data_IF_680551805169
#
_entry.id   IF_680551805169
#
_cell.length_a   1.000
_cell.length_b   1.000
_cell.length_c   1.000
_cell.angle_alpha   90.00
_cell.angle_beta   90.00
_cell.angle_gamma   90.00
#
_symmetry.space_group_name_H-M   'P 1'
#
loop_
_entity.id
_entity.type
_entity.pdbx_description
1 polymer ?
#
# COMPACT_ATOMS: atom_id res chain seq x y z
N UNK A 1 -15.92 22.90 22.78
CA UNK A 1 -15.47 22.90 21.10
C UNK A 1 -14.74 21.22 21.26
N UNK A 2 -15.49 20.02 20.36
CA UNK A 2 -15.13 19.43 20.33
C UNK A 2 -13.63 19.47 19.23
N UNK A 3 -12.87 18.15 19.76
CA UNK A 3 -11.60 17.98 18.75
C UNK A 3 -11.99 17.67 17.53
N UNK A 4 -12.00 17.81 16.99
CA UNK A 4 -12.16 17.54 15.24
C UNK A 4 -11.44 15.74 15.19
N UNK A 5 -12.54 14.71 14.60
CA UNK A 5 -12.04 13.71 14.54
C UNK A 5 -10.93 13.74 13.72
N UNK A 6 -10.26 12.44 13.56
CA UNK A 6 -8.83 12.30 12.82
C UNK A 6 -9.44 12.14 11.59
N UNK A 7 -8.63 12.16 10.44
CA UNK A 7 -9.56 11.89 9.06
C UNK A 7 -9.35 10.08 8.73
N UNK A 8 -8.38 9.61 9.57
CA UNK A 8 -8.25 8.30 10.13
C UNK A 8 -9.17 7.32 10.16
N UNK A 9 -10.05 7.99 11.55
CA UNK A 9 -10.76 7.54 11.95
C UNK A 9 -12.27 8.26 11.48
N UNK A 10 -12.23 8.68 10.73
CA UNK A 10 -13.45 9.24 10.06
C UNK A 10 -13.49 8.31 9.06
N UNK A 11 -12.53 7.87 8.33
CA UNK A 11 -13.03 7.06 7.04
C UNK A 11 -13.30 5.56 7.50
N UNK A 12 -12.67 5.04 8.75
CA UNK A 12 -12.94 4.00 9.15
C UNK A 12 -14.55 3.86 9.91
N UNK A 13 -15.21 4.79 10.32
CA UNK A 13 -16.34 4.86 10.26
C UNK A 13 -17.19 5.23 9.15
N UNK A 14 -16.64 5.45 8.11
CA UNK A 14 -17.80 5.89 7.12
C UNK A 14 -17.46 4.56 6.48
N UNK A 15 -16.35 4.11 6.18
CA UNK A 15 -16.76 2.42 5.65
C UNK A 15 -17.25 1.48 6.49
N UNK A 16 -17.22 1.42 7.58
CA UNK A 16 -18.17 0.51 8.72
C UNK A 16 -19.18 0.77 8.48
N UNK A 17 -20.07 2.07 8.68
CA UNK A 17 -21.64 2.61 8.73
C UNK A 17 -21.99 2.40 6.99
N UNK A 18 -21.28 2.65 5.91
CA UNK A 18 -21.92 3.18 4.95
C UNK A 18 -21.39 2.22 4.05
N UNK A 19 -20.36 1.53 4.20
CA UNK A 19 -19.75 0.39 3.12
C UNK A 19 -19.02 0.95 1.89
N UNK A 20 -18.79 2.81 2.30
CA UNK A 20 -17.68 3.81 1.41
C UNK A 20 -17.13 4.65 1.71
N UNK A 21 -16.42 5.46 1.39
CA UNK A 21 -15.64 6.20 1.48
C UNK A 21 -15.97 7.76 0.95
N UNK A 22 -17.00 8.56 2.20
CA UNK A 22 -17.42 9.98 1.92
C UNK A 22 -16.27 11.01 1.98
N UNK A 23 -15.41 10.87 2.43
CA UNK A 23 -14.24 12.08 3.00
C UNK A 23 -12.99 11.98 2.56
N UNK A 24 -12.78 11.04 1.62
CA UNK A 24 -11.61 10.43 0.73
C UNK A 24 -11.21 9.20 0.95
N UNK A 25 -10.56 8.31 0.23
CA UNK A 25 -9.62 6.98 -0.10
C UNK A 25 -9.06 6.94 0.99
N UNK A 26 -8.82 6.16 1.81
CA UNK A 26 -7.58 5.85 2.69
C UNK A 26 -6.07 6.18 1.84
N UNK A 27 -6.09 5.09 0.60
CA UNK A 27 -5.25 5.21 -0.44
C UNK A 27 -4.45 6.90 -1.09
N UNK A 28 -5.65 7.64 -0.70
CA UNK A 28 -5.04 9.25 -1.40
C UNK A 28 -3.60 9.83 -0.96
N UNK A 29 -3.48 9.51 -0.20
CA UNK A 29 -2.41 10.12 1.39
C UNK A 29 -1.14 9.54 -0.12
N UNK A 30 -1.08 7.98 -0.36
CA UNK A 30 0.00 7.37 -1.14
C UNK A 30 0.01 7.06 -2.28
N UNK A 31 -0.76 8.17 -3.30
CA UNK A 31 -0.70 7.97 -4.38
C UNK A 31 0.12 8.30 -5.30
N UNK A 32 0.48 7.37 -6.21
CA UNK A 32 1.93 7.45 -7.06
C UNK A 32 2.56 6.63 -6.35
N UNK A 33 3.40 6.17 -4.57
CA UNK A 33 3.84 5.70 -4.34
C UNK A 33 3.26 4.34 -4.01
N UNK A 34 2.21 4.01 -3.66
CA UNK A 34 1.21 2.84 -3.81
C UNK A 34 1.79 2.17 -5.44
N UNK A 35 1.70 3.06 -6.15
CA UNK A 35 1.83 2.57 -7.96
C UNK A 35 3.33 1.91 -8.09
N UNK A 36 4.65 3.01 -7.65
CA UNK A 36 5.39 2.65 -7.29
C UNK A 36 6.15 1.69 -7.04
N UNK A 37 5.87 0.93 -6.07
CA UNK A 37 5.90 -0.35 -4.91
C UNK A 37 5.23 -1.48 -5.47
N UNK A 38 4.10 -1.54 -6.41
CA UNK A 38 3.20 -2.29 -7.03
C UNK A 38 4.15 -3.09 -8.07
N UNK A 39 4.38 -4.48 -7.87
CA UNK A 39 5.13 -4.78 -8.99
C UNK A 39 4.58 -5.64 -9.81
N UNK A 40 3.55 -5.62 -10.43
CA UNK A 40 2.17 -6.22 -11.07
C UNK A 40 1.25 -4.75 -11.83
N UNK A 41 0.85 -5.29 -12.73
CA UNK A 41 -0.72 -4.31 -13.37
C UNK A 41 -1.52 -5.05 -12.64
N UNK A 42 -2.86 -4.23 -12.44
CA UNK A 42 -4.11 -5.04 -11.34
C UNK A 42 -5.12 -5.01 -12.25
N UNK A 43 -5.18 -4.24 -13.57
CA UNK A 43 -5.64 -4.83 -14.91
C UNK A 43 -5.91 -6.40 -15.37
N UNK A 44 -4.52 -6.65 -15.24
CA UNK A 44 -3.67 -7.90 -16.15
C UNK A 44 -3.74 -8.56 -14.79
N UNK A 45 -4.13 -8.63 -13.75
CA UNK A 45 -3.90 -9.37 -12.35
C UNK A 45 -4.03 -11.09 -12.63
N UNK A 46 -5.17 -11.65 -14.35
CA UNK A 46 -5.47 -12.49 -14.21
C UNK A 46 -4.41 -13.01 -15.12
N UNK A 47 -3.38 -12.60 -15.87
CA UNK A 47 -2.40 -13.02 -16.53
C UNK A 47 -1.15 -12.97 -15.84
N UNK A 48 -0.59 -12.83 -14.75
CA UNK A 48 0.15 -13.64 -14.13
C UNK A 48 0.64 -15.23 -14.08
N UNK A 49 1.59 -15.39 -13.77
CA UNK A 49 2.21 -16.70 -14.16
C UNK A 49 1.50 -17.66 -12.50
N UNK A 50 1.60 -19.15 -12.46
CA UNK A 50 1.08 -19.51 -11.57
C UNK A 50 3.24 -19.61 -10.85
N UNK A 51 2.79 -18.81 -9.01
CA UNK A 51 3.96 -18.64 -8.82
C UNK A 51 4.85 -17.54 -8.70
N UNK A 52 4.44 -16.57 -9.32
CA UNK A 52 4.81 -15.14 -9.69
C UNK A 52 4.99 -14.48 -8.10
N UNK A 53 5.58 -13.70 -8.20
CA UNK A 53 6.03 -13.16 -6.97
C UNK A 53 5.26 -11.52 -7.17
N UNK A 54 4.14 -11.45 -6.43
CA UNK A 54 3.70 -10.15 -6.35
C UNK A 54 4.22 -9.17 -4.92
N UNK A 55 3.56 -8.27 -5.28
CA UNK A 55 4.01 -7.07 -4.37
C UNK A 55 2.59 -5.71 -5.05
N UNK A 56 1.56 -5.62 -3.70
CA UNK A 56 0.71 -4.90 -3.72
C UNK A 56 0.04 -4.38 -2.37
N UNK A 57 -0.23 -2.86 -2.90
CA UNK A 57 -0.57 -1.57 -1.50
C UNK A 57 -2.09 -1.69 -1.92
N UNK A 58 -2.69 -1.58 -0.57
CA UNK A 58 -4.41 -1.36 -0.75
C UNK A 58 -4.74 -1.26 0.65
N UNK A 59 -5.83 -1.13 1.29
CA UNK A 59 -6.31 -1.28 2.00
C UNK A 59 -6.76 -2.12 2.32
N UNK A 60 -6.54 -3.05 3.65
CA UNK A 60 -7.51 -4.37 4.16
C UNK A 60 -8.50 -4.25 4.38
N UNK A 61 -9.85 -5.19 4.35
CA UNK A 61 -10.52 -5.67 4.65
C UNK A 61 -11.55 -6.86 4.71
N UNK A 62 -12.51 -6.54 5.51
CA UNK A 62 -13.36 -8.45 5.68
C UNK A 62 -11.78 -9.10 6.33
N UNK A 63 -11.14 -8.80 7.01
CA UNK A 63 -9.90 -9.88 7.41
C UNK A 63 -10.75 -10.75 8.33
N UNK A 64 -10.42 -11.62 8.05
CA UNK A 64 -11.24 -13.40 8.60
C UNK A 64 -10.46 -14.19 8.59
N UNK A 65 -9.64 -14.42 10.40
CA UNK A 65 -9.41 -15.43 11.01
C UNK A 65 -9.80 -16.49 11.03
N UNK A 66 -9.13 -17.72 10.74
CA UNK A 66 -9.56 -19.05 11.34
C UNK A 66 -8.29 -20.13 11.57
N UNK A 67 -8.95 -20.85 12.35
CA UNK A 67 -8.23 -22.37 12.55
C UNK A 67 -7.78 -23.49 11.16
N UNK A 68 -7.11 -23.75 11.43
CA UNK A 68 -7.32 -24.77 10.03
C UNK A 68 -7.65 -26.31 10.41
N UNK A 69 -8.40 -27.03 9.72
CA UNK A 69 -8.82 -28.59 10.20
C UNK A 69 -8.00 -29.39 10.22
N UNK A 70 -6.96 -29.29 9.50
CA UNK A 70 -6.01 -30.15 9.39
C UNK A 70 -5.15 -30.26 10.60
N UNK A 71 -4.60 -29.00 11.03
CA UNK A 71 -3.76 -28.78 11.53
C UNK A 71 -3.50 -28.14 13.10
N UNK A 72 -4.62 -27.51 13.21
CA UNK A 72 -5.38 -26.39 14.05
C UNK A 72 -4.24 -25.15 13.69
N UNK A 73 -3.51 -24.94 13.01
CA UNK A 73 -2.65 -23.85 12.76
C UNK A 73 -3.81 -22.95 12.41
N UNK A 74 -3.27 -21.34 12.78
CA UNK A 74 -4.14 -20.13 12.30
C UNK A 74 -3.91 -19.72 11.13
N UNK A 75 -4.79 -19.20 10.16
CA UNK A 75 -4.40 -18.66 8.84
C UNK A 75 -5.66 -17.36 8.90
N UNK A 76 -5.34 -16.67 7.72
CA UNK A 76 -6.22 -15.69 7.54
C UNK A 76 -6.45 -15.63 5.78
N UNK A 77 -8.09 -15.03 5.69
CA UNK A 77 -8.45 -14.53 4.34
C UNK A 77 -8.74 -13.19 4.83
N UNK A 78 -8.30 -12.31 3.88
CA UNK A 78 -9.01 -11.04 3.56
C UNK A 78 -9.34 -10.77 2.24
N UNK A 79 -9.41 -9.28 2.17
CA UNK A 79 -9.52 -8.49 0.76
C UNK A 79 -8.16 -6.99 1.14
N UNK A 80 -7.32 -7.23 -0.21
CA UNK A 80 -7.07 -5.75 -0.41
C UNK A 80 -7.30 -4.71 -1.37
N UNK A 81 -7.80 -3.44 -1.52
CA UNK A 81 -8.32 -3.34 -2.12
C UNK A 81 -7.79 -1.53 -2.49
N UNK A 82 -7.75 -1.16 -4.02
CA UNK A 82 -7.55 0.29 -4.11
C UNK A 82 -8.88 1.40 -4.36
N UNK A 83 -8.87 2.07 -5.07
CA UNK A 83 -10.14 3.04 -5.55
C UNK A 83 -10.69 1.68 -6.78
N UNK A 84 -10.13 1.28 -7.24
CA UNK A 84 -10.81 0.40 -8.73
C UNK A 84 -10.15 -1.30 -8.28
N UNK A 85 -9.32 -1.64 -7.26
CA UNK A 85 -9.17 -2.89 -7.89
C UNK A 85 -9.03 -3.36 -6.68
N UNK A 86 -9.98 -5.11 -6.18
CA UNK A 86 -10.10 -5.26 -4.83
C UNK A 86 -9.78 -6.96 -4.69
N UNK A 87 -8.19 -7.87 -4.25
CA UNK A 87 -7.79 -9.19 -4.33
C UNK A 87 -7.97 -9.46 -3.00
N UNK A 88 -8.97 -10.83 -3.54
CA UNK A 88 -8.68 -12.01 -2.53
C UNK A 88 -7.24 -12.31 -1.88
N UNK A 89 -7.09 -12.38 -0.73
CA UNK A 89 -5.61 -12.75 0.13
C UNK A 89 -5.57 -13.87 0.73
N UNK A 90 -4.62 -14.61 0.75
CA UNK A 90 -4.80 -16.02 1.39
C UNK A 90 -3.40 -15.72 2.53
N UNK A 91 -3.40 -15.73 3.66
CA UNK A 91 -2.10 -15.52 4.38
C UNK A 91 -2.12 -17.09 5.55
N UNK A 92 -1.55 -17.87 5.04
CA UNK A 92 -1.08 -19.34 5.86
C UNK A 92 -0.49 -18.93 7.00
N UNK A 93 -0.41 -20.01 7.72
CA UNK A 93 0.07 -20.02 9.45
C UNK A 93 1.62 -19.55 9.53
N UNK A 94 2.58 -19.86 8.40
CA UNK A 94 4.03 -19.51 9.05
C UNK A 94 3.56 -18.04 8.96
N UNK A 95 3.13 -17.44 7.61
CA UNK A 95 2.90 -16.25 7.14
C UNK A 95 2.16 -15.29 9.03
N UNK A 96 0.86 -16.21 9.24
CA UNK A 96 0.05 -15.33 10.20
C UNK A 96 0.82 -15.58 11.39
N UNK A 97 1.35 -16.31 11.56
CA UNK A 97 1.99 -16.06 12.68
C UNK A 97 3.56 -14.84 13.21
N UNK A 98 4.22 -14.30 12.14
CA UNK A 98 5.04 -13.57 11.69
C UNK A 98 4.06 -12.06 11.68
N UNK A 99 2.97 -12.12 11.14
CA UNK A 99 1.91 -10.74 10.31
C UNK A 99 0.81 -10.68 10.56
N UNK A 100 0.22 -11.80 11.02
CA UNK A 100 -1.20 -11.84 11.49
C UNK A 100 -1.77 -10.78 12.23
N UNK A 101 -0.76 -10.11 12.83
CA UNK A 101 -1.27 -9.10 14.00
C UNK A 101 -1.25 -7.55 13.75
N UNK A 102 -0.70 -7.47 12.05
CA UNK A 102 -0.64 -6.24 11.78
C UNK A 102 -1.98 -6.24 10.53
N UNK A 103 -3.03 -7.20 10.57
CA UNK A 103 -4.38 -7.28 9.86
C UNK A 103 -4.96 -6.63 10.32
N UNK A 104 -5.45 -5.78 10.31
CA UNK A 104 -7.23 -5.23 10.65
C UNK A 104 -7.81 -4.40 9.69
N UNK A 105 -8.97 -4.51 9.35
CA UNK A 105 -9.82 -3.91 8.70
C UNK A 105 -9.58 -2.30 8.75
N UNK A 106 -9.78 -1.70 7.52
CA UNK A 106 -9.26 -0.14 7.11
C UNK A 106 -7.60 0.24 7.17
N UNK A 107 -6.92 -1.19 7.50
CA UNK A 107 -5.21 -0.21 7.68
C UNK A 107 -4.86 -0.42 6.38
N UNK A 108 -4.03 0.68 6.13
CA UNK A 108 -2.85 0.37 4.62
C UNK A 108 -2.07 -0.27 4.93
N UNK A 109 -2.09 -1.10 3.71
CA UNK A 109 -1.23 -2.19 3.90
C UNK A 109 0.10 -2.45 2.54
N UNK A 110 1.00 -3.10 2.73
CA UNK A 110 1.99 -3.61 1.42
C UNK A 110 2.01 -4.91 2.17
N UNK A 111 1.55 -5.69 0.82
CA UNK A 111 2.22 -6.91 0.82
C UNK A 111 2.50 -7.72 -0.33
N UNK A 112 3.02 -8.62 -0.01
CA UNK A 112 4.20 -9.52 -0.75
C UNK A 112 3.37 -11.04 -0.74
N UNK A 113 3.87 -11.29 -1.82
CA UNK A 113 3.77 -12.97 -1.72
C UNK A 113 3.78 -13.96 -3.20
N UNK A 114 2.97 -14.85 -3.10
CA UNK A 114 3.03 -15.84 -4.96
C UNK A 114 1.73 -15.50 -5.17
N UNK A 115 1.42 -15.69 -6.32
CA UNK A 115 0.14 -15.47 -7.30
C UNK A 115 0.50 -17.89 -7.31
N UNK A 116 -1.40 -17.75 -7.13
CA UNK A 116 -1.65 -18.76 -7.16
C UNK A 116 -2.69 -19.39 -8.64
N UNK A 117 -2.13 -19.43 -9.88
CA UNK A 117 -2.88 -19.36 -10.75
C UNK A 117 -2.60 -20.91 -11.52
N UNK A 118 -3.33 -21.38 -11.25
CA UNK A 118 -3.74 -22.76 -11.96
C UNK A 118 -4.83 -22.79 -12.79
N UNK A 119 -4.33 -23.58 -13.76
CA UNK A 119 -5.64 -23.30 -15.20
C UNK A 119 -6.76 -23.71 -15.21
N UNK A 120 -7.26 -24.70 -13.82
CA UNK A 120 -8.43 -24.56 -13.80
C UNK A 120 -8.94 -24.60 -11.68
N UNK A 121 -7.98 -23.07 -12.14
CA UNK A 121 -8.34 -22.55 -9.88
C UNK A 121 -8.62 -21.28 -10.48
N UNK A 122 -9.62 -20.69 -9.38
CA UNK A 122 -9.38 -19.09 -9.68
C UNK A 122 -8.52 -18.64 -8.88
N UNK A 123 -7.91 -17.52 -9.60
CA UNK A 123 -6.52 -16.54 -9.27
C UNK A 123 -6.64 -16.36 -7.79
N UNK A 124 -5.43 -16.92 -7.14
CA UNK A 124 -5.50 -16.56 -5.49
C UNK A 124 -4.10 -16.07 -5.24
N UNK A 125 -3.80 -14.92 -4.42
CA UNK A 125 -2.90 -14.70 -3.79
C UNK A 125 -2.46 -15.35 -2.50
N UNK A 126 -1.46 -15.68 -2.19
CA UNK A 126 -0.74 -16.48 -1.33
C UNK A 126 0.13 -15.09 -0.49
N UNK A 127 0.01 -14.69 0.71
CA UNK A 127 0.68 -14.07 1.14
C UNK A 127 1.79 -14.30 2.06
N UNK A 128 2.94 -13.89 1.93
CA UNK A 128 3.77 -14.35 2.80
C UNK A 128 4.54 -13.12 3.95
N UNK A 129 4.45 -11.81 3.74
CA UNK A 129 4.55 -10.49 4.07
C UNK A 129 3.52 -9.76 4.39
N UNK A 130 3.40 -9.09 5.17
CA UNK A 130 2.66 -7.54 5.41
C UNK A 130 3.35 -6.72 5.97
N UNK A 131 2.93 -5.25 5.91
CA UNK A 131 3.71 -4.11 6.83
C UNK A 131 2.55 -3.20 6.43
N UNK A 132 2.77 -2.12 7.35
CA UNK A 132 1.94 -1.25 7.28
C UNK A 132 2.57 -0.27 6.14
N UNK A 133 1.58 0.23 5.36
CA UNK A 133 2.19 0.93 4.16
C UNK A 133 3.32 1.78 4.44
N UNK A 134 2.88 2.77 5.56
CA UNK A 134 3.57 4.40 5.57
C UNK A 134 4.92 3.81 6.05
N UNK A 135 5.18 2.58 6.91
CA UNK A 135 6.21 1.76 7.61
C UNK A 135 7.46 1.07 6.23
N UNK A 136 6.67 1.41 4.98
CA UNK A 136 7.32 0.45 4.32
C UNK A 136 7.91 1.23 2.84
N UNK A 137 7.22 2.10 2.76
CA UNK A 137 7.45 3.64 2.29
C UNK A 137 8.68 3.56 2.09
N UNK A 138 9.43 4.17 3.25
CA UNK A 138 10.65 4.81 3.59
C UNK A 138 12.12 3.87 3.53
N UNK A 139 11.16 2.33 3.42
CA UNK A 139 12.05 1.44 3.26
C UNK A 139 12.58 0.49 1.91
N UNK A 140 11.33 1.31 0.81
CA UNK A 140 11.49 1.25 -0.67
C UNK A 140 12.03 2.10 -1.37
N UNK A 141 11.45 3.06 -1.09
CA UNK A 141 11.96 4.00 -2.04
C UNK A 141 13.16 4.54 -1.58
N UNK A 142 14.38 4.77 -2.44
CA UNK A 142 16.37 4.42 -2.59
C UNK A 142 16.42 5.89 -2.87
N UNK A 143 15.72 6.17 -3.91
CA UNK A 143 15.47 7.64 -4.75
C UNK A 143 14.49 8.46 -4.98
N UNK A 144 14.30 9.52 -5.04
CA UNK A 144 13.77 10.17 -5.40
C UNK A 144 14.10 11.55 -6.20
N UNK A 145 13.76 11.66 -7.89
CA UNK A 145 14.03 12.31 -8.91
C UNK A 145 12.93 13.45 -9.06
N UNK A 146 13.09 14.92 -8.92
CA UNK A 146 12.01 16.10 -8.53
C UNK A 146 12.64 16.69 -10.17
N UNK A 147 11.90 16.33 -11.31
CA UNK A 147 12.65 17.35 -12.01
C UNK A 147 11.34 18.89 -12.01
N UNK A 148 12.18 19.96 -11.92
CA UNK A 148 11.48 21.12 -12.11
C UNK A 148 11.67 22.05 -12.94
N UNK A 149 10.57 22.41 -13.60
CA UNK A 149 10.11 23.30 -15.01
C UNK A 149 10.17 24.92 -14.23
N UNK A 150 11.19 25.41 -14.65
CA UNK A 150 11.46 26.45 -14.39
C UNK A 150 10.79 27.91 -14.65
N UNK A 151 9.32 27.08 -15.74
CA UNK A 151 8.20 28.42 -16.44
C UNK A 151 7.21 28.29 -14.75
N UNK A 152 7.06 27.55 -14.41
CA UNK A 152 6.47 26.45 -13.72
C UNK A 152 6.47 26.81 -11.44
N UNK A 153 7.58 27.11 -11.77
CA UNK A 153 7.78 27.53 -9.74
C UNK A 153 7.69 28.80 -9.20
N UNK A 154 6.94 28.53 -8.14
CA UNK A 154 7.00 29.81 -7.10
C UNK A 154 8.07 29.97 -6.79
N UNK A 155 8.48 31.56 -6.58
CA UNK A 155 9.76 32.41 -6.71
C UNK A 155 10.68 31.60 -5.25
N UNK A 156 9.82 30.82 -4.65
CA UNK A 156 9.88 30.48 -3.35
C UNK A 156 10.42 28.50 -2.95
N UNK A 157 10.26 28.13 -4.33
CA UNK A 157 9.88 27.15 -3.89
C UNK A 157 11.09 26.12 -3.62
N UNK A 158 12.17 26.77 -4.36
CA UNK A 158 13.68 25.76 -3.92
C UNK A 158 14.56 26.45 -2.45
N UNK A 159 13.58 27.60 -1.77
CA UNK A 159 13.94 27.53 -0.42
C UNK A 159 12.92 26.95 0.86
N UNK A 160 11.67 26.36 0.31
CA UNK A 160 10.99 25.92 1.18
C UNK A 160 11.48 24.18 0.67
N UNK A 161 12.17 23.96 -0.16
CA UNK A 161 12.36 22.36 -0.18
C UNK A 161 13.92 21.97 0.45
N UNK A 162 14.56 23.00 0.24
CA UNK A 162 15.75 23.45 1.08
C UNK A 162 15.38 22.90 2.39
N UNK A 163 14.18 23.76 3.35
CA UNK A 163 14.16 23.62 4.66
C UNK A 163 13.71 22.57 4.73
N UNK A 164 12.44 21.96 3.94
CA UNK A 164 12.31 20.56 4.97
C UNK A 164 13.58 19.40 4.40
N UNK A 165 14.20 19.58 2.98
CA UNK A 165 14.82 18.86 2.81
C UNK A 165 15.98 18.67 4.45
N UNK A 166 16.45 20.07 5.02
CA UNK A 166 17.35 20.22 6.52
C UNK A 166 16.60 19.52 7.06
N UNK A 167 15.18 19.33 7.25
CA UNK A 167 14.35 18.93 8.87
C UNK A 167 15.01 17.17 8.71
N UNK A 168 15.00 16.80 7.39
CA UNK A 168 14.60 15.59 7.41
C UNK A 168 16.29 14.83 6.78
N UNK A 169 17.49 15.24 7.18
CA UNK A 169 18.60 14.70 6.65
C UNK A 169 19.18 13.45 7.28
N UNK A 170 18.00 12.92 8.24
CA UNK A 170 18.25 11.45 9.05
C UNK A 170 18.23 10.31 8.33
N UNK A 171 17.49 10.48 6.77
CA UNK A 171 17.07 9.42 5.74
C UNK A 171 18.40 8.89 4.77
N UNK A 172 18.18 7.83 4.22
CA UNK A 172 18.63 7.01 3.11
C UNK A 172 18.46 7.10 2.32
N UNK A 173 17.05 7.80 1.88
CA UNK A 173 16.59 8.07 0.58
C UNK A 173 17.48 9.35 -0.06
N UNK A 174 18.20 8.63 -1.07
CA UNK A 174 18.81 10.14 -2.49
C UNK A 174 17.67 10.93 -3.07
N UNK A 175 17.70 12.03 -2.87
CA UNK A 175 17.09 13.13 -3.73
C UNK A 175 17.99 13.80 -4.66
N UNK A 176 17.50 13.37 -5.93
CA UNK A 176 18.35 14.31 -6.90
C UNK A 176 16.99 15.26 -7.74
N UNK A 177 17.65 16.52 -8.26
CA UNK A 177 16.84 17.89 -8.55
C UNK A 177 17.72 17.84 -9.86
N UNK A 178 16.89 17.81 -10.97
CA UNK A 178 16.89 18.19 -12.65
C UNK A 178 15.73 19.26 -12.74
N UNK A 179 16.48 19.87 -13.86
CA UNK A 179 15.55 21.08 -15.13
C UNK A 179 15.65 20.86 -15.78
N UNK A 180 13.85 20.74 -16.24
CA UNK A 180 13.82 20.99 -17.85
C UNK A 180 14.23 22.35 -18.49
N UNK A 181 15.24 21.47 -19.21
CA UNK A 181 16.03 22.49 -20.57
C UNK A 181 14.94 22.56 -21.58
N UNK A 182 13.96 23.16 -22.10
CA UNK A 182 13.87 23.12 -23.56
C UNK A 182 14.63 23.79 -24.41
N UNK A 183 15.09 22.70 -25.51
CA UNK A 183 16.13 22.83 -26.75
C UNK A 183 15.45 24.08 -27.81
#
# INVERSE_FOLDING_TARGET
SGEAMPLAEKLQYENELLGFYISGHPMNEFNGLAQAITNFDPDKADELPDRNPFRFCGVASNVTKKLSRRDNRPWAFFNVATKTHSFQMNMYSEAFEDYGHILEDGKTVMISGTVMNRKDDDLRFSVREVSHLRGAIPRMIKEVHWVLDPNNQAEDFLSILRADLDKHQSGSTRVQLGMLVED
#
